data_IF_988934535324
#
_entry.id   IF_988934535324
#
_cell.length_a   1.000
_cell.length_b   1.000
_cell.length_c   1.000
_cell.angle_alpha   90.00
_cell.angle_beta   90.00
_cell.angle_gamma   90.00
#
_symmetry.space_group_name_H-M   'P 1'
#
loop_
_entity.id
_entity.type
_entity.pdbx_description
1 polymer ?
#
# COMPACT_ATOMS: atom_id res chain seq x y z
N UNK A 1 23.20 -18.73 -18.14
CA UNK A 1 22.84 -18.32 -16.57
C UNK A 1 23.36 -19.42 -15.31
N UNK A 2 22.62 -20.54 -15.23
CA UNK A 2 22.79 -21.88 -14.50
C UNK A 2 24.52 -22.18 -14.72
N UNK A 3 24.89 -21.76 -15.01
CA UNK A 3 26.73 -22.26 -15.07
C UNK A 3 27.01 -21.23 -13.82
N UNK A 4 26.87 -20.07 -13.55
CA UNK A 4 27.62 -19.37 -12.55
C UNK A 4 27.23 -20.28 -10.68
N UNK A 5 28.34 -20.31 -10.42
CA UNK A 5 28.46 -20.82 -8.58
C UNK A 5 27.94 -19.97 -8.05
N UNK A 6 27.61 -18.60 -8.12
CA UNK A 6 26.23 -17.81 -7.28
C UNK A 6 25.33 -18.31 -7.69
N UNK A 7 24.61 -18.36 -8.69
CA UNK A 7 23.01 -18.69 -9.20
C UNK A 7 22.89 -19.63 -8.57
N UNK A 8 21.29 -19.56 -8.19
CA UNK A 8 20.85 -20.98 -7.19
C UNK A 8 19.62 -21.36 -8.19
N UNK A 9 18.94 -20.43 -9.04
CA UNK A 9 17.63 -20.76 -9.83
C UNK A 9 17.80 -19.21 -10.78
N UNK A 10 17.28 -19.84 -11.80
CA UNK A 10 17.51 -18.46 -12.99
C UNK A 10 15.78 -18.85 -13.42
N UNK A 11 14.98 -17.95 -14.19
CA UNK A 11 13.58 -18.09 -14.60
C UNK A 11 13.19 -17.07 -15.53
N UNK A 12 12.60 -16.95 -16.40
CA UNK A 12 11.72 -16.05 -17.31
C UNK A 12 10.57 -15.67 -17.09
N UNK A 13 10.27 -14.50 -17.26
CA UNK A 13 8.67 -14.26 -17.59
C UNK A 13 8.83 -12.71 -18.74
N UNK A 14 7.69 -13.15 -19.31
CA UNK A 14 7.44 -12.12 -20.39
C UNK A 14 6.68 -10.51 -19.96
N UNK A 15 6.28 -10.57 -18.58
CA UNK A 15 5.47 -9.01 -18.00
C UNK A 15 6.50 -9.12 -16.92
N UNK A 16 7.21 -8.26 -16.75
CA UNK A 16 8.23 -8.11 -14.91
C UNK A 16 7.22 -7.80 -13.68
N UNK A 17 7.07 -8.20 -12.91
CA UNK A 17 6.22 -8.03 -11.73
C UNK A 17 6.62 -6.52 -11.14
N UNK A 18 5.73 -5.93 -10.97
CA UNK A 18 5.63 -4.52 -10.21
C UNK A 18 6.62 -3.70 -11.15
N UNK A 19 6.50 -4.02 -12.31
CA UNK A 19 6.73 -3.21 -13.05
C UNK A 19 5.62 -2.15 -14.09
N UNK A 20 4.86 -2.19 -13.32
CA UNK A 20 3.35 -1.17 -13.97
C UNK A 20 2.93 -2.04 -15.60
N UNK A 21 4.17 -2.85 -16.08
CA UNK A 21 3.09 -3.57 -17.41
C UNK A 21 2.38 -4.20 -17.36
N UNK A 22 1.25 -4.87 -18.38
CA UNK A 22 0.56 -5.84 -17.52
C UNK A 22 -0.17 -6.06 -19.48
N UNK A 23 0.09 -7.78 -19.55
CA UNK A 23 -1.19 -8.10 -20.46
C UNK A 23 -2.09 -8.70 -19.93
N UNK A 24 -3.42 -8.50 -20.21
CA UNK A 24 -4.48 -8.31 -19.66
C UNK A 24 -5.63 -9.22 -20.55
N UNK A 25 -6.41 -9.91 -20.24
CA UNK A 25 -7.30 -10.34 -21.34
C UNK A 25 -8.46 -11.18 -20.51
N UNK A 26 -9.66 -10.86 -21.00
CA UNK A 26 -11.15 -11.88 -20.34
C UNK A 26 -10.81 -13.41 -20.98
N UNK A 27 -11.41 -13.89 -19.72
CA UNK A 27 -10.72 -15.44 -19.98
C UNK A 27 -12.31 -15.96 -20.15
N UNK A 28 -12.46 -17.32 -20.91
CA UNK A 28 -13.49 -18.62 -20.81
C UNK A 28 -12.80 -19.65 -19.90
N UNK A 29 -13.82 -20.22 -19.03
CA UNK A 29 -13.54 -21.15 -17.90
C UNK A 29 -14.40 -22.97 -18.36
N UNK A 30 -14.06 -23.49 -18.48
CA UNK A 30 -14.87 -24.66 -18.67
C UNK A 30 -15.23 -25.93 -17.30
N UNK A 31 -16.08 -25.74 -16.55
CA UNK A 31 -16.13 -26.84 -15.37
C UNK A 31 -17.57 -27.09 -15.68
N UNK A 32 -18.00 -27.73 -16.07
CA UNK A 32 -18.98 -28.50 -16.35
C UNK A 32 -20.08 -27.25 -16.96
N UNK A 33 -19.80 -26.05 -16.73
CA UNK A 33 -20.37 -24.85 -17.16
C UNK A 33 -19.66 -23.81 -17.69
N UNK A 34 -20.32 -22.96 -18.84
CA UNK A 34 -19.44 -22.55 -19.50
C UNK A 34 -19.66 -21.17 -18.77
N UNK A 35 -18.05 -20.61 -18.00
CA UNK A 35 -18.47 -19.27 -17.41
C UNK A 35 -17.45 -17.91 -17.71
N UNK A 36 -17.83 -17.02 -18.24
CA UNK A 36 -16.85 -15.50 -18.64
C UNK A 36 -16.49 -15.14 -17.49
N UNK A 37 -15.00 -14.72 -17.75
CA UNK A 37 -14.35 -13.76 -16.42
C UNK A 37 -15.51 -12.37 -16.38
N UNK A 38 -15.77 -11.88 -15.24
CA UNK A 38 -16.36 -10.34 -15.36
C UNK A 38 -15.37 -9.45 -15.65
N UNK A 39 -13.98 -9.88 -15.45
CA UNK A 39 -13.48 -8.60 -15.60
C UNK A 39 -11.97 -9.14 -16.41
N UNK A 40 -10.83 -8.12 -16.90
CA UNK A 40 -9.74 -9.05 -17.48
C UNK A 40 -9.28 -9.20 -16.59
N UNK A 41 -8.40 -10.91 -16.60
CA UNK A 41 -6.99 -11.31 -15.33
C UNK A 41 -5.93 -10.79 -16.12
N UNK A 42 -4.71 -11.12 -15.34
CA UNK A 42 -3.81 -10.78 -15.55
C UNK A 42 -3.04 -11.89 -15.90
N UNK A 43 -2.29 -11.38 -17.19
CA UNK A 43 -1.70 -13.13 -17.42
C UNK A 43 -0.23 -12.50 -17.29
N UNK A 44 0.52 -13.82 -17.74
CA UNK A 44 1.89 -13.74 -17.75
C UNK A 44 2.21 -14.99 -18.28
N UNK A 45 3.40 -15.09 -19.55
CA UNK A 45 3.83 -16.51 -19.31
C UNK A 45 5.26 -16.11 -19.30
N UNK A 46 5.72 -17.29 -18.53
CA UNK A 46 6.76 -17.98 -17.43
C UNK A 46 7.44 -18.97 -17.77
N UNK A 47 8.55 -19.21 -17.93
CA UNK A 47 9.79 -20.20 -18.19
C UNK A 47 9.22 -21.30 -16.52
N UNK A 48 9.29 -22.88 -16.68
CA UNK A 48 9.51 -23.82 -15.72
C UNK A 48 10.47 -23.09 -14.66
N UNK A 49 10.39 -23.62 -13.39
CA UNK A 49 10.96 -22.98 -12.05
C UNK A 49 10.28 -21.45 -11.79
N UNK A 50 10.01 -21.21 -12.59
CA UNK A 50 9.82 -19.13 -12.28
C UNK A 50 9.00 -18.77 -10.54
N UNK A 51 7.96 -20.02 -10.49
CA UNK A 51 7.64 -20.01 -9.06
C UNK A 51 8.75 -20.75 -8.07
N UNK A 52 9.39 -21.13 -7.84
CA UNK A 52 10.68 -21.70 -7.44
C UNK A 52 11.46 -20.19 -7.32
N UNK A 53 12.10 -19.96 -8.29
CA UNK A 53 13.15 -18.61 -8.74
C UNK A 53 12.23 -17.34 -7.85
N UNK A 54 11.42 -17.06 -7.84
CA UNK A 54 10.77 -16.37 -6.53
C UNK A 54 10.38 -16.63 -5.20
N UNK A 55 10.47 -17.71 -5.01
CA UNK A 55 9.96 -18.49 -3.88
C UNK A 55 8.21 -18.53 -3.35
N UNK A 56 7.61 -18.44 -4.79
CA UNK A 56 6.07 -18.27 -4.32
C UNK A 56 5.94 -19.98 -4.36
N UNK A 57 4.96 -20.62 -3.62
CA UNK A 57 4.37 -21.81 -3.26
C UNK A 57 3.54 -22.25 -4.68
N UNK A 58 3.74 -23.56 -4.97
CA UNK A 58 2.46 -24.37 -5.24
C UNK A 58 1.14 -24.82 -4.20
N UNK A 59 -0.08 -24.77 -4.55
CA UNK A 59 -0.90 -24.96 -3.65
C UNK A 59 -1.80 -25.70 -3.86
N UNK A 60 -1.59 -26.31 -5.09
CA UNK A 60 -1.96 -27.66 -5.98
C UNK A 60 -1.92 -27.91 -7.21
N UNK A 61 -1.58 -29.21 -7.46
CA UNK A 61 -0.83 -29.52 -8.82
C UNK A 61 0.42 -29.64 -8.96
N UNK A 62 0.96 -28.96 -10.11
CA UNK A 62 2.41 -29.16 -10.34
C UNK A 62 2.67 -27.69 -10.99
N UNK A 63 4.14 -27.51 -10.80
CA UNK A 63 4.86 -26.51 -11.93
C UNK A 63 4.49 -26.86 -13.40
N UNK A 64 5.07 -25.77 -14.10
CA UNK A 64 5.43 -25.93 -15.36
C UNK A 64 6.55 -26.93 -15.60
N UNK A 65 6.94 -27.88 -16.69
CA UNK A 65 8.40 -28.98 -17.08
C UNK A 65 8.31 -28.34 -18.11
N UNK A 66 9.40 -29.00 -18.83
CA UNK A 66 9.88 -29.34 -20.61
C UNK A 66 9.14 -29.44 -21.60
N UNK A 67 8.07 -30.46 -21.07
CA UNK A 67 6.59 -30.59 -21.87
C UNK A 67 6.19 -29.85 -22.15
N UNK A 68 5.59 -28.76 -21.12
CA UNK A 68 4.96 -27.66 -21.48
C UNK A 68 5.09 -26.82 -22.54
N UNK A 69 6.46 -26.56 -22.41
CA UNK A 69 7.32 -25.93 -23.27
C UNK A 69 7.24 -25.78 -24.77
N UNK A 70 6.75 -27.33 -25.46
CA UNK A 70 6.81 -27.49 -26.61
C UNK A 70 5.50 -26.85 -27.23
N UNK A 71 5.49 -26.60 -28.56
CA UNK A 71 4.36 -26.22 -29.17
C UNK A 71 3.45 -26.81 -30.06
N UNK A 72 2.43 -27.05 -29.88
CA UNK A 72 1.07 -28.24 -29.98
C UNK A 72 1.75 -28.71 -31.18
N UNK A 73 2.13 -28.05 -32.22
CA UNK A 73 2.21 -29.22 -32.96
C UNK A 73 3.36 -30.42 -32.88
N UNK A 74 4.27 -29.84 -32.06
CA UNK A 74 4.97 -31.16 -31.19
C UNK A 74 5.23 -32.04 -30.20
N UNK A 75 3.74 -31.67 -29.90
CA UNK A 75 3.17 -32.70 -28.99
C UNK A 75 3.12 -31.68 -27.68
N UNK A 76 3.16 -30.64 -27.33
CA UNK A 76 3.25 -29.86 -26.24
C UNK A 76 1.52 -29.76 -26.09
N UNK A 77 1.06 -29.18 -25.07
CA UNK A 77 -0.09 -29.10 -24.27
C UNK A 77 -0.48 -27.82 -23.89
N UNK A 78 -1.41 -27.40 -24.33
CA UNK A 78 -2.07 -26.11 -23.90
C UNK A 78 -2.28 -26.65 -22.29
N UNK A 79 -1.58 -25.45 -21.42
CA UNK A 79 -1.67 -25.58 -20.16
C UNK A 79 -1.64 -24.03 -19.26
N UNK A 80 -2.05 -24.28 -18.57
CA UNK A 80 -1.77 -22.96 -17.19
C UNK A 80 -1.84 -22.97 -15.56
N UNK A 81 -1.50 -22.16 -15.70
CA UNK A 81 -1.12 -22.26 -13.88
C UNK A 81 -2.18 -21.27 -13.38
N UNK A 82 -3.28 -20.97 -12.23
CA UNK A 82 -3.58 -20.07 -11.93
C UNK A 82 -3.30 -19.61 -10.80
N UNK A 83 -3.71 -18.53 -9.68
CA UNK A 83 -3.70 -18.01 -8.44
C UNK A 83 -4.75 -18.45 -7.78
N UNK A 84 -4.53 -18.25 -6.17
CA UNK A 84 -5.41 -18.93 -4.91
C UNK A 84 -6.71 -17.47 -5.29
N UNK A 85 -5.94 -16.04 -6.13
CA UNK A 85 -7.49 -15.41 -5.69
C UNK A 85 -8.21 -15.64 -7.18
N UNK A 86 -7.79 -15.98 -8.31
CA UNK A 86 -8.75 -16.75 -9.20
C UNK A 86 -9.46 -17.71 -8.64
N UNK A 87 -9.24 -19.19 -8.32
CA UNK A 87 -9.49 -19.96 -7.84
C UNK A 87 -10.72 -19.76 -6.67
N UNK A 88 -10.97 -18.39 -5.99
CA UNK A 88 -11.71 -18.22 -4.79
C UNK A 88 -12.97 -17.44 -5.83
N UNK A 89 -12.40 -16.65 -6.75
CA UNK A 89 -13.27 -16.07 -7.44
C UNK A 89 -14.49 -16.23 -7.85
N UNK A 90 -13.59 -17.44 -8.87
CA UNK A 90 -14.64 -18.08 -10.11
C UNK A 90 -14.83 -19.55 -10.11
N UNK A 91 -14.21 -20.40 -9.14
CA UNK A 91 -14.05 -21.69 -8.13
C UNK A 91 -15.07 -21.61 -7.17
N UNK A 92 -14.88 -20.85 -6.78
CA UNK A 92 -15.53 -20.66 -5.04
C UNK A 92 -14.93 -21.11 -3.94
N UNK A 93 -13.68 -21.50 -4.11
CA UNK A 93 -12.71 -22.29 -3.38
C UNK A 93 -12.52 -24.35 -3.73
N UNK A 94 -13.58 -24.68 -5.21
CA UNK A 94 -13.61 -25.78 -5.32
C UNK A 94 -11.95 -25.55 -6.26
N UNK A 95 -12.00 -27.42 -6.41
CA UNK A 95 -10.90 -27.92 -6.96
C UNK A 95 -10.54 -27.44 -8.54
N UNK A 96 -9.38 -26.53 -8.88
CA UNK A 96 -9.82 -26.28 -10.20
C UNK A 96 -8.89 -26.93 -11.22
N UNK A 97 -8.02 -28.07 -10.83
CA UNK A 97 -7.12 -28.52 -11.48
C UNK A 97 -8.02 -29.79 -12.72
N UNK A 98 -7.51 -29.79 -13.94
CA UNK A 98 -8.04 -30.17 -14.94
C UNK A 98 -8.97 -29.31 -15.93
N UNK A 99 -9.47 -28.32 -15.08
CA UNK A 99 -10.65 -27.46 -15.61
C UNK A 99 -9.83 -27.73 -16.83
N UNK A 100 -10.77 -26.45 -18.05
CA UNK A 100 -10.22 -25.46 -19.37
C UNK A 100 -10.50 -24.60 -19.25
N UNK A 101 -9.32 -23.37 -20.00
CA UNK A 101 -9.51 -22.37 -19.84
C UNK A 101 -9.58 -21.60 -21.11
N UNK A 102 -9.83 -21.07 -22.13
CA UNK A 102 -9.79 -20.07 -23.24
C UNK A 102 -9.29 -18.64 -22.66
N UNK A 103 -8.10 -17.92 -23.80
CA UNK A 103 -8.43 -16.52 -24.20
C UNK A 103 -9.87 -16.25 -24.56
N UNK A 104 -10.14 -14.90 -24.10
CA UNK A 104 -11.13 -14.14 -24.53
C UNK A 104 -12.69 -14.52 -24.17
N UNK A 105 -13.64 -13.60 -24.29
CA UNK A 105 -15.13 -13.82 -23.57
C UNK A 105 -15.90 -14.32 -24.68
N UNK A 106 -15.57 -14.35 -26.18
CA UNK A 106 -16.87 -14.55 -27.17
C UNK A 106 -16.68 -16.46 -27.27
N UNK A 107 -18.61 -16.32 -27.90
CA UNK A 107 -18.88 -17.22 -28.64
C UNK A 107 -17.84 -18.47 -29.04
N UNK A 108 -16.83 -18.13 -30.19
CA UNK A 108 -15.86 -18.85 -30.26
C UNK A 108 -14.88 -19.18 -29.96
N UNK A 109 -14.28 -19.06 -28.30
CA UNK A 109 -13.02 -18.91 -27.15
C UNK A 109 -13.81 -20.47 -27.45
N UNK A 110 -12.59 -21.21 -27.38
CA UNK A 110 -12.69 -22.97 -27.24
C UNK A 110 -11.54 -23.23 -25.80
N UNK A 111 -11.82 -23.70 -24.77
CA UNK A 111 -11.42 -23.75 -23.59
C UNK A 111 -10.91 -25.16 -23.94
N UNK A 112 -9.67 -24.79 -23.97
CA UNK A 112 -8.82 -25.55 -24.52
C UNK A 112 -7.71 -25.89 -23.99
N UNK A 113 -7.20 -24.55 -22.75
CA UNK A 113 -6.04 -25.12 -21.75
C UNK A 113 -6.12 -25.48 -20.74
N UNK A 114 -5.69 -26.49 -20.35
CA UNK A 114 -5.65 -26.96 -18.84
C UNK A 114 -5.16 -26.36 -17.97
N UNK A 115 -6.23 -26.28 -16.67
CA UNK A 115 -5.47 -25.51 -15.83
C UNK A 115 -4.82 -27.07 -14.94
N UNK A 116 -3.29 -26.71 -14.77
CA UNK A 116 -2.92 -28.05 -13.89
C UNK A 116 -1.65 -27.40 -12.55
N UNK A 117 -1.83 -26.49 -12.81
CA UNK A 117 -1.95 -25.74 -10.83
C UNK A 117 -2.44 -25.01 -10.44
N UNK A 118 -1.84 -24.68 -9.03
CA UNK A 118 -2.55 -23.91 -8.57
C UNK A 118 -1.07 -23.06 -7.40
N UNK A 119 -0.84 -21.36 -7.50
CA UNK A 119 0.29 -21.21 -6.51
C UNK A 119 -0.42 -19.75 -5.75
N UNK A 120 0.33 -20.06 -4.63
CA UNK A 120 0.18 -18.79 -4.07
C UNK A 120 -0.11 -17.03 -4.52
N UNK A 121 -0.71 -16.24 -3.97
CA UNK A 121 -0.70 -15.25 -4.90
C UNK A 121 0.41 -14.09 -4.77
N UNK A 122 0.95 -13.53 -5.65
CA UNK A 122 1.87 -13.12 -6.26
C UNK A 122 1.53 -11.92 -6.41
N UNK A 123 2.22 -10.45 -5.97
CA UNK A 123 2.07 -9.43 -6.68
C UNK A 123 1.86 -8.79 -7.52
N UNK A 124 1.04 -8.25 -8.46
CA UNK A 124 1.49 -8.24 -9.90
C UNK A 124 1.99 -6.62 -10.21
N UNK A 125 0.77 -5.42 -9.98
CA UNK A 125 1.26 -4.05 -10.24
C UNK A 125 2.12 -3.92 -8.87
N UNK A 126 0.97 -3.81 -7.82
CA UNK A 126 1.17 -3.38 -6.72
C UNK A 126 1.06 -4.39 -5.77
N UNK A 127 1.38 -3.91 -4.06
CA UNK A 127 1.18 -4.42 -3.35
C UNK A 127 -0.69 -4.49 -2.47
N UNK A 128 -0.97 -3.60 -2.68
CA UNK A 128 -2.71 -4.10 -2.53
C UNK A 128 -3.31 -4.54 -3.47
N UNK A 129 -2.90 -5.46 -4.34
CA UNK A 129 -3.71 -5.74 -5.71
C UNK A 129 -4.28 -7.67 -5.51
N UNK A 130 -4.88 -8.11 -4.67
CA UNK A 130 -5.75 -8.88 -5.16
C UNK A 130 -6.39 -9.22 -6.48
N UNK A 131 -5.72 -9.30 -7.24
CA UNK A 131 -5.97 -9.58 -8.90
C UNK A 131 -5.84 -10.72 -9.19
N UNK A 132 -6.76 -11.39 -10.03
CA UNK A 132 -6.69 -13.11 -10.28
C UNK A 132 -5.62 -12.95 -11.56
N UNK A 133 -5.04 -13.91 -11.37
CA UNK A 133 -3.73 -14.31 -12.31
C UNK A 133 -3.46 -15.73 -13.07
N UNK A 134 -3.60 -15.03 -14.19
CA UNK A 134 -3.30 -16.71 -14.96
C UNK A 134 -1.69 -16.79 -16.14
N UNK A 135 -1.24 -18.07 -15.40
CA UNK A 135 0.25 -18.20 -16.01
C UNK A 135 0.42 -19.13 -17.00
N UNK A 136 0.75 -18.47 -18.06
CA UNK A 136 1.40 -20.18 -19.27
C UNK A 136 2.78 -20.22 -19.54
N UNK A 137 3.18 -21.25 -19.96
CA UNK A 137 4.92 -21.40 -20.03
C UNK A 137 4.85 -20.48 -21.46
N UNK A 138 6.20 -20.20 -21.47
CA UNK A 138 6.80 -19.51 -22.35
C UNK A 138 6.87 -20.84 -23.38
N UNK A 139 6.46 -20.96 -24.59
CA UNK A 139 6.37 -21.89 -25.66
C UNK A 139 8.03 -21.72 -26.63
N UNK A 140 8.47 -22.36 -26.99
CA UNK A 140 9.94 -22.45 -28.00
C UNK A 140 9.27 -22.92 -29.65
N UNK A 141 8.65 -21.78 -29.69
CA UNK A 141 8.36 -21.62 -31.54
C UNK A 141 9.60 -21.49 -31.86
N UNK A 142 9.71 -22.69 -33.04
CA UNK A 142 10.51 -22.34 -34.38
C UNK A 142 9.96 -21.29 -35.28
N UNK A 143 11.16 -20.88 -35.24
CA UNK A 143 10.75 -19.34 -36.06
C UNK A 143 10.74 -18.06 -35.62
N UNK A 144 10.98 -17.81 -34.22
CA UNK A 144 11.55 -16.70 -33.43
C UNK A 144 10.46 -15.90 -33.28
N UNK A 145 9.18 -16.14 -32.90
CA UNK A 145 8.42 -14.87 -31.96
C UNK A 145 8.67 -15.08 -30.65
N UNK A 146 10.20 -15.11 -30.80
CA UNK A 146 10.02 -14.51 -28.87
C UNK A 146 9.50 -13.32 -28.86
N UNK A 147 8.23 -13.13 -28.02
CA UNK A 147 7.87 -11.58 -27.48
C UNK A 147 9.35 -10.95 -27.31
N UNK A 148 9.58 -10.13 -27.94
CA UNK A 148 10.83 -9.13 -27.84
C UNK A 148 10.70 -8.73 -26.54
N UNK A 149 11.66 -9.27 -25.35
CA UNK A 149 11.44 -8.81 -24.12
C UNK A 149 11.28 -9.74 -22.75
N UNK A 150 12.33 -10.82 -22.68
CA UNK A 150 12.24 -11.88 -21.76
C UNK A 150 12.78 -10.88 -20.39
N UNK A 151 11.89 -10.89 -19.60
CA UNK A 151 12.63 -10.65 -18.16
C UNK A 151 13.17 -11.46 -17.37
N UNK A 152 14.66 -11.07 -16.94
CA UNK A 152 15.46 -12.72 -15.86
C UNK A 152 15.29 -12.33 -14.96
N UNK A 153 14.69 -13.46 -14.07
CA UNK A 153 14.95 -13.58 -12.33
C UNK A 153 16.27 -14.52 -12.24
N UNK A 154 16.88 -14.13 -11.58
CA UNK A 154 18.05 -14.79 -11.00
C UNK A 154 18.07 -14.81 -9.40
N UNK A 155 17.87 -15.81 -8.76
CA UNK A 155 18.39 -15.95 -7.22
C UNK A 155 19.70 -16.02 -7.21
N UNK A 156 20.00 -15.78 -6.15
CA UNK A 156 21.81 -15.61 -6.15
C UNK A 156 21.56 -15.48 -4.61
N UNK A 157 23.14 -16.58 -3.75
CA UNK A 157 23.78 -16.48 -3.10
C UNK A 157 24.79 -15.59 -2.43
N UNK A 158 24.54 -14.66 -1.39
CA UNK A 158 25.73 -13.52 -1.19
C UNK A 158 25.15 -12.40 -1.46
N UNK A 159 25.92 -11.62 -1.89
CA UNK A 159 25.52 -9.88 -2.13
C UNK A 159 24.89 -9.65 -3.51
N UNK A 160 23.70 -8.90 -3.39
CA UNK A 160 23.68 -8.34 -4.81
C UNK A 160 24.60 -7.58 -5.90
N UNK A 161 25.41 -7.04 -5.09
CA UNK A 161 26.98 -6.39 -6.19
C UNK A 161 27.70 -7.61 -6.60
N UNK A 162 28.14 -8.63 -5.83
CA UNK A 162 29.12 -9.53 -6.50
C UNK A 162 28.34 -10.28 -7.65
N UNK A 163 26.64 -10.69 -7.53
CA UNK A 163 26.07 -11.22 -8.33
C UNK A 163 26.21 -10.54 -9.64
N UNK A 164 25.80 -9.29 -9.65
CA UNK A 164 25.69 -7.81 -10.92
C UNK A 164 26.88 -8.07 -11.51
N UNK A 165 28.27 -8.07 -11.03
CA UNK A 165 29.33 -8.23 -11.47
C UNK A 165 29.21 -9.53 -12.25
N UNK A 166 28.87 -10.44 -11.56
CA UNK A 166 29.33 -11.79 -12.20
C UNK A 166 28.41 -12.15 -13.70
N UNK A 167 27.12 -11.74 -13.33
CA UNK A 167 25.96 -11.64 -14.31
C UNK A 167 26.03 -10.93 -15.82
N UNK A 168 27.15 -9.94 -15.61
CA UNK A 168 27.29 -8.69 -16.58
C UNK A 168 28.44 -9.13 -17.15
N UNK A 169 28.95 -9.85 -16.44
CA UNK A 169 30.00 -10.55 -17.17
C UNK A 169 29.74 -11.98 -18.01
N UNK A 170 29.28 -12.06 -17.83
CA UNK A 170 28.50 -13.74 -18.24
C UNK A 170 27.55 -13.15 -19.70
N UNK A 171 26.80 -12.30 -19.45
CA UNK A 171 26.33 -11.30 -20.43
C UNK A 171 27.16 -10.88 -21.69
N UNK A 172 27.81 -10.37 -20.85
CA UNK A 172 28.77 -9.39 -22.39
C UNK A 172 29.75 -11.08 -23.00
N UNK A 173 30.26 -12.30 -22.22
CA UNK A 173 30.79 -12.76 -23.25
C UNK A 173 29.54 -13.40 -23.96
N UNK A 174 28.25 -13.86 -23.83
CA UNK A 174 27.08 -14.45 -24.40
C UNK A 174 27.06 -13.11 -25.57
N UNK A 175 26.99 -12.34 -25.16
CA UNK A 175 26.47 -11.17 -26.32
C UNK A 175 27.06 -10.01 -25.84
N UNK A 176 27.91 -9.17 -26.46
CA UNK A 176 28.49 -7.58 -25.85
C UNK A 176 26.84 -6.96 -26.38
N UNK A 177 26.57 -7.03 -27.34
CA UNK A 177 25.03 -6.18 -28.07
C UNK A 177 23.95 -5.97 -26.99
N UNK A 178 24.07 -6.95 -26.69
CA UNK A 178 22.66 -6.94 -25.60
C UNK A 178 22.03 -5.78 -24.73
N UNK A 179 21.33 -4.86 -24.72
CA UNK A 179 21.03 -4.05 -23.91
C UNK A 179 20.57 -4.33 -22.26
N UNK A 180 21.24 -4.37 -21.68
CA UNK A 180 20.81 -4.45 -20.13
C UNK A 180 20.05 -3.41 -19.61
N UNK A 181 19.28 -3.20 -19.97
CA UNK A 181 18.07 -2.15 -19.77
C UNK A 181 17.90 -1.76 -18.12
N UNK A 182 17.54 -2.75 -17.70
CA UNK A 182 17.00 -2.54 -16.07
C UNK A 182 17.42 -3.61 -15.10
N UNK A 183 18.86 -3.59 -14.28
CA UNK A 183 19.48 -4.44 -13.69
C UNK A 183 19.54 -4.17 -12.68
N UNK A 184 17.95 -4.62 -11.09
CA UNK A 184 18.14 -4.14 -10.01
C UNK A 184 17.80 -5.42 -9.22
N UNK A 185 17.23 -5.15 -8.03
CA UNK A 185 16.48 -6.60 -7.02
C UNK A 185 15.44 -6.18 -7.04
N UNK A 186 14.76 -7.42 -6.41
CA UNK A 186 13.32 -7.03 -5.90
C UNK A 186 12.69 -6.10 -5.13
N UNK A 187 13.97 -6.26 -4.06
CA UNK A 187 13.53 -4.46 -2.71
C UNK A 187 14.03 -3.74 -3.25
N UNK A 188 14.94 -3.18 -4.64
CA UNK A 188 14.44 -1.73 -5.34
C UNK A 188 13.66 -1.68 -5.70
N UNK A 189 12.91 -2.79 -6.50
CA UNK A 189 11.54 -2.85 -7.21
C UNK A 189 10.42 -2.39 -6.84
N UNK A 190 10.61 -3.22 -5.56
CA UNK A 190 9.36 -3.03 -4.14
C UNK A 190 9.34 -1.57 -3.88
N UNK A 191 10.79 -0.79 -3.01
CA UNK A 191 10.63 0.24 -2.76
C UNK A 191 10.69 1.45 -3.44
N UNK A 192 10.41 1.17 -5.50
CA UNK A 192 9.91 1.79 -6.10
C UNK A 192 8.28 2.13 -6.57
N UNK A 193 7.89 1.13 -6.55
CA UNK A 193 6.62 0.59 -6.43
C UNK A 193 5.73 1.42 -5.60
N UNK A 194 6.06 2.06 -4.24
CA UNK A 194 5.77 2.45 -3.04
C UNK A 194 6.15 3.91 -3.14
N UNK A 195 7.19 4.30 -3.78
CA UNK A 195 7.40 5.88 -4.28
C UNK A 195 5.60 6.71 -4.18
N UNK A 196 5.25 6.35 -5.02
CA UNK A 196 3.86 7.16 -5.33
C UNK A 196 2.97 7.48 -4.04
N UNK A 197 3.15 6.43 -3.30
CA UNK A 197 2.35 6.25 -1.83
C UNK A 197 3.49 6.96 -1.02
N UNK A 198 4.84 6.83 -0.87
CA UNK A 198 5.27 7.73 0.28
C UNK A 198 5.06 8.97 -0.24
N UNK A 199 4.95 9.56 -1.31
CA UNK A 199 4.54 10.97 -1.67
C UNK A 199 3.12 11.51 -1.51
N UNK A 200 2.43 10.32 -1.78
CA UNK A 200 1.03 11.05 -1.02
C UNK A 200 0.95 11.51 0.22
N UNK A 201 1.55 9.91 1.32
CA UNK A 201 2.02 10.13 2.43
C UNK A 201 2.53 11.85 2.98
N UNK A 202 3.84 11.61 2.29
CA UNK A 202 4.41 13.02 2.64
C UNK A 202 3.74 14.59 2.58
N UNK A 203 2.85 14.84 1.54
CA UNK A 203 1.90 15.45 0.84
C UNK A 203 1.12 15.63 2.18
N UNK A 204 0.17 14.16 2.59
CA UNK A 204 -1.12 14.18 3.40
C UNK A 204 -0.34 14.96 4.74
N UNK A 205 1.04 14.55 5.46
CA UNK A 205 1.63 14.48 6.26
C UNK A 205 1.96 16.31 6.68
N UNK A 206 2.71 16.94 5.51
CA UNK A 206 2.60 18.51 5.92
C UNK A 206 1.45 19.14 5.89
N UNK A 207 0.53 18.78 4.55
CA UNK A 207 -1.15 19.48 4.87
C UNK A 207 -1.43 19.19 6.27
N UNK A 208 -1.30 17.91 7.05
CA UNK A 208 -1.57 17.88 8.03
C UNK A 208 -1.40 18.58 9.16
N UNK A 209 0.39 18.58 9.29
CA UNK A 209 1.09 19.46 9.91
C UNK A 209 1.04 20.97 9.81
N UNK A 210 0.97 21.68 8.80
CA UNK A 210 0.38 22.86 8.87
C UNK A 210 -1.17 23.05 9.15
N UNK A 211 -2.07 22.47 9.12
CA UNK A 211 -3.01 22.16 9.36
C UNK A 211 -3.37 22.51 11.38
N UNK A 212 -2.33 21.67 12.06
CA UNK A 212 -2.35 21.35 13.01
C UNK A 212 -1.86 22.64 13.56
N UNK A 213 -0.66 23.43 12.91
CA UNK A 213 -0.36 25.05 13.68
C UNK A 213 -1.17 25.73 13.45
N UNK A 214 -2.08 26.14 12.27
CA UNK A 214 -3.31 26.51 12.45
C UNK A 214 -4.34 26.58 13.00
N UNK A 215 -4.69 25.19 13.90
CA UNK A 215 -5.60 24.96 14.39
C UNK A 215 -4.85 25.06 15.68
N UNK A 216 -3.41 25.19 16.53
CA UNK A 216 -2.95 26.10 17.32
C UNK A 216 -3.30 27.19 17.87
N UNK A 217 -2.79 28.13 16.59
CA UNK A 217 -2.78 29.26 16.91
C UNK A 217 -4.10 30.19 16.40
N UNK A 218 -5.12 28.89 16.15
CA UNK A 218 -6.44 29.92 16.16
C UNK A 218 -7.16 29.61 17.07
N UNK A 219 -7.17 28.01 18.59
CA UNK A 219 -7.34 28.13 19.38
C UNK A 219 -6.33 28.51 20.84
N UNK A 220 -5.54 29.06 20.46
CA UNK A 220 -4.85 30.20 21.54
C UNK A 220 -5.12 31.22 21.33
N UNK A 221 -5.73 31.87 19.97
CA UNK A 221 -5.92 33.01 19.77
C UNK A 221 -7.51 33.21 20.46
N UNK A 222 -8.52 32.51 20.23
CA UNK A 222 -9.94 32.17 20.83
C UNK A 222 -9.78 32.38 22.38
N UNK A 223 -8.93 31.07 22.61
CA UNK A 223 -9.24 31.00 24.48
C UNK A 223 -8.34 32.51 24.48
N UNK A 224 -7.33 32.91 24.39
CA UNK A 224 -6.42 34.20 24.81
C UNK A 224 -7.62 35.05 25.29
N UNK A 225 -8.12 35.31 23.54
CA UNK A 225 -9.00 36.38 23.76
C UNK A 225 -10.50 36.48 24.37
N UNK A 226 -11.18 34.62 24.76
CA UNK A 226 -11.59 34.91 25.66
C UNK A 226 -11.67 34.73 27.64
N UNK A 227 -10.64 34.36 27.77
CA UNK A 227 -9.90 34.62 29.33
C UNK A 227 -9.71 36.77 28.82
N UNK A 228 -9.11 37.21 28.48
CA UNK A 228 -9.26 38.42 28.46
C UNK A 228 -10.35 39.66 28.22
N UNK A 229 -11.49 38.72 27.46
CA UNK A 229 -12.90 39.52 27.63
C UNK A 229 -13.47 39.25 29.22
N UNK A 230 -12.85 38.01 30.12
CA UNK A 230 -13.28 38.18 31.57
C UNK A 230 -12.32 38.41 32.38
N UNK A 231 -11.59 38.51 32.03
CA UNK A 231 -10.37 39.74 33.00
C UNK A 231 -11.30 40.41 33.91
N UNK A 232 -12.13 41.30 33.73
CA UNK A 232 -12.82 42.50 34.76
C UNK A 232 -13.47 41.60 35.67
N UNK A 233 -14.26 40.84 35.25
CA UNK A 233 -14.57 39.71 36.13
C UNK A 233 -13.74 39.15 37.14
N UNK A 234 -13.21 38.87 36.62
CA UNK A 234 -12.13 38.34 37.87
C UNK A 234 -11.53 39.47 38.53
N UNK A 235 -11.25 40.14 38.03
CA UNK A 235 -10.69 41.17 39.07
C UNK A 235 -11.71 41.76 39.94
N UNK A 236 -12.81 41.94 39.27
CA UNK A 236 -14.06 42.04 40.72
C UNK A 236 -14.35 41.31 41.84
N UNK A 237 -13.93 39.90 40.93
CA UNK A 237 -13.85 38.49 42.41
C UNK A 237 -12.92 38.52 42.93
N UNK A 238 -11.69 38.70 42.52
CA UNK A 238 -10.90 38.80 43.26
C UNK A 238 -10.43 39.59 45.00
N UNK A 239 -11.13 41.20 44.10
CA UNK A 239 -11.41 42.07 45.18
C UNK A 239 -12.36 42.14 46.34
N UNK A 240 -13.49 40.79 45.63
CA UNK A 240 -14.38 40.77 46.29
C UNK A 240 -14.11 39.66 47.53
N UNK A 241 -12.58 39.06 47.69
CA UNK A 241 -11.63 38.23 48.54
C UNK A 241 -11.69 36.83 47.71
N UNK A 242 -12.49 36.45 46.51
CA UNK A 242 -11.87 34.93 45.76
C UNK A 242 -10.78 34.64 46.20
N UNK A 243 -10.41 33.40 45.87
CA UNK A 243 -9.24 33.00 46.14
C UNK A 243 -8.62 32.88 44.77
N UNK A 244 -7.29 32.96 44.42
CA UNK A 244 -6.79 33.21 42.84
C UNK A 244 -6.61 31.62 42.31
N UNK A 245 -7.02 30.62 43.11
CA UNK A 245 -7.24 29.60 42.43
C UNK A 245 -8.43 29.07 42.11
N UNK A 246 -9.62 29.23 43.13
CA UNK A 246 -10.88 29.43 42.31
C UNK A 246 -11.33 30.28 40.67
N UNK A 247 -10.74 31.05 41.39
CA UNK A 247 -10.97 32.13 39.59
C UNK A 247 -10.14 31.37 38.16
N UNK A 248 -9.04 30.86 38.81
CA UNK A 248 -8.37 29.78 37.60
C UNK A 248 -9.02 29.08 37.06
N UNK A 249 -9.55 28.23 38.59
CA UNK A 249 -10.29 26.91 37.99
C UNK A 249 -11.67 27.02 37.13
N UNK A 250 -12.42 28.15 37.63
CA UNK A 250 -13.19 28.42 36.85
C UNK A 250 -13.23 28.52 34.83
N UNK A 251 -12.03 29.30 34.76
CA UNK A 251 -11.55 29.41 33.60
C UNK A 251 -10.86 28.60 32.86
N UNK A 252 -10.50 27.55 33.81
CA UNK A 252 -10.04 26.05 33.58
C UNK A 252 -10.63 25.48 32.87
N UNK A 253 -12.00 25.12 33.49
CA UNK A 253 -12.90 24.12 33.66
C UNK A 253 -13.90 24.64 32.24
N UNK A 254 -13.72 26.11 32.07
CA UNK A 254 -14.76 26.29 30.82
C UNK A 254 -13.79 25.97 29.23
N UNK A 255 -12.55 25.76 29.69
CA UNK A 255 -11.80 25.33 28.52
C UNK A 255 -11.73 24.26 28.57
N UNK A 256 -11.77 23.20 29.78
CA UNK A 256 -11.57 21.74 29.27
C UNK A 256 -13.21 21.66 28.88
N UNK A 257 -14.13 21.92 28.86
CA UNK A 257 -15.86 21.62 28.60
C UNK A 257 -15.66 22.23 26.82
N UNK A 258 -14.93 23.14 26.83
CA UNK A 258 -14.89 23.08 25.02
C UNK A 258 -13.70 22.48 24.20
N UNK A 259 -12.25 22.05 25.00
CA UNK A 259 -11.79 20.48 24.47
C UNK A 259 -12.39 19.46 24.44
N UNK A 260 -13.37 19.04 25.84
CA UNK A 260 -13.78 17.63 25.59
C UNK A 260 -14.92 17.63 24.70
N UNK A 261 -15.88 18.92 24.00
CA UNK A 261 -16.82 18.58 23.06
C UNK A 261 -16.05 18.84 21.94
N UNK A 262 -15.07 19.64 21.68
CA UNK A 262 -14.40 18.95 20.66
C UNK A 262 -13.80 17.93 20.21
N UNK A 263 -13.08 16.96 21.34
CA UNK A 263 -13.14 15.62 21.10
C UNK A 263 -14.10 15.06 20.80
N UNK A 264 -15.19 15.25 21.49
CA UNK A 264 -16.18 14.34 21.27
C UNK A 264 -17.01 14.50 19.94
N UNK A 265 -17.08 15.37 19.43
CA UNK A 265 -17.03 15.45 17.86
C UNK A 265 -16.05 15.13 16.82
N UNK A 266 -14.91 15.73 17.07
CA UNK A 266 -13.75 14.66 16.19
C UNK A 266 -13.75 13.31 16.28
N UNK A 267 -13.85 12.90 17.01
CA UNK A 267 -13.95 11.27 17.06
C UNK A 267 -14.51 10.36 16.11
N UNK A 268 -15.77 11.00 16.57
CA UNK A 268 -16.60 10.25 15.06
C UNK A 268 -16.30 11.04 13.33
N UNK A 269 -15.95 11.80 13.53
CA UNK A 269 -15.40 12.60 12.69
C UNK A 269 -13.91 12.13 11.80
N UNK A 270 -13.23 11.75 12.58
CA UNK A 270 -12.05 10.92 12.21
C UNK A 270 -12.22 9.58 11.65
N UNK A 271 -13.47 8.63 12.68
CA UNK A 271 -13.90 7.41 11.90
C UNK A 271 -14.45 7.81 10.42
N UNK A 272 -15.53 8.44 10.37
CA UNK A 272 -16.08 8.89 9.35
C UNK A 272 -15.55 8.91 7.90
N UNK A 273 -14.79 9.58 8.14
CA UNK A 273 -13.83 10.14 7.22
C UNK A 273 -12.36 9.68 6.98
N UNK A 274 -12.01 8.23 8.14
CA UNK A 274 -10.82 7.37 7.81
C UNK A 274 -11.93 6.19 6.95
N UNK A 275 -12.85 5.93 7.14
CA UNK A 275 -13.61 5.05 6.32
C UNK A 275 -13.36 5.21 4.77
N UNK A 276 -13.59 6.56 4.71
CA UNK A 276 -13.66 7.15 2.94
C UNK A 276 -12.79 7.45 2.29
N UNK A 277 -11.26 7.45 3.24
CA UNK A 277 -10.19 7.39 2.49
C UNK A 277 -9.26 6.16 3.00
N UNK A 278 -9.71 5.03 3.63
CA UNK A 278 -9.16 3.43 3.39
C UNK A 278 -8.73 3.33 2.66
N UNK A 279 -9.53 3.63 1.41
CA UNK A 279 -9.48 2.73 -0.13
C UNK A 279 -7.89 2.83 -0.11
N UNK A 280 -7.92 4.78 0.04
CA UNK A 280 -6.41 5.49 -1.04
C UNK A 280 -5.15 5.05 0.45
N UNK A 281 -5.24 5.07 1.70
CA UNK A 281 -4.22 4.67 2.75
C UNK A 281 -3.69 3.30 2.72
N UNK A 282 -2.42 2.92 2.29
CA UNK A 282 -1.48 1.94 2.31
C UNK A 282 -0.66 1.47 3.69
N UNK A 283 -0.71 0.56 4.41
CA UNK A 283 0.16 0.25 5.25
C UNK A 283 -0.34 1.09 6.49
N UNK A 284 -0.86 1.89 6.43
CA UNK A 284 -1.63 2.95 7.63
C UNK A 284 -2.88 2.86 8.01
N UNK A 285 -3.26 2.50 8.40
CA UNK A 285 -4.69 2.38 9.64
C UNK A 285 -5.09 3.70 9.77
N UNK A 286 -5.52 4.15 8.87
CA UNK A 286 -6.55 5.41 8.80
C UNK A 286 -7.20 6.14 10.12
N UNK A 287 -7.10 4.69 11.53
CA UNK A 287 -7.00 4.92 12.12
C UNK A 287 -6.26 4.23 13.56
N UNK A 288 -4.76 4.97 13.35
CA UNK A 288 -3.76 4.74 13.67
C UNK A 288 -4.63 5.22 15.54
N UNK A 289 -4.30 4.29 16.66
CA UNK A 289 -4.37 5.03 17.74
C UNK A 289 -3.45 6.49 18.37
N UNK A 290 -2.00 5.85 17.99
CA UNK A 290 -0.62 6.42 18.39
C UNK A 290 -0.72 8.07 17.86
N UNK A 291 -1.35 8.16 16.16
CA UNK A 291 -1.34 9.15 15.98
C UNK A 291 -2.36 10.50 16.30
N UNK A 292 -3.45 9.50 16.29
CA UNK A 292 -4.87 10.24 16.86
C UNK A 292 -4.35 10.65 18.60
N UNK A 293 -3.90 9.91 19.31
CA UNK A 293 -3.29 10.15 20.60
C UNK A 293 -2.78 11.43 20.66
N UNK A 294 -1.65 11.23 20.18
CA UNK A 294 -0.39 12.26 19.82
C UNK A 294 -0.97 14.09 19.56
N UNK A 295 -1.88 13.79 18.47
CA UNK A 295 -2.59 15.11 18.04
C UNK A 295 -3.51 15.40 18.77
N UNK A 296 -4.08 14.79 19.31
CA UNK A 296 -5.36 14.65 20.80
C UNK A 296 -4.44 15.70 21.57
N UNK A 297 -3.36 15.32 22.37
CA UNK A 297 -2.41 15.43 23.58
C UNK A 297 -1.84 17.21 22.93
N UNK A 298 -1.23 17.16 21.70
CA UNK A 298 -0.50 18.50 21.35
C UNK A 298 -1.57 19.60 21.42
N UNK A 299 -2.84 19.23 20.83
CA UNK A 299 -3.68 20.16 20.88
C UNK A 299 -4.39 20.24 22.14
N UNK A 300 -4.49 19.42 23.23
CA UNK A 300 -4.61 19.89 24.76
C UNK A 300 -3.90 20.73 25.55
N UNK A 301 -2.73 20.37 24.92
CA UNK A 301 -1.52 20.86 25.97
C UNK A 301 -1.90 22.22 25.62
N UNK A 302 -1.92 22.60 23.94
CA UNK A 302 -1.91 23.79 23.76
C UNK A 302 -3.09 24.66 24.08
N UNK A 303 -4.43 24.37 24.25
CA UNK A 303 -5.55 24.83 24.92
C UNK A 303 -5.06 24.99 26.27
N UNK A 304 -4.84 24.16 27.23
CA UNK A 304 -4.22 24.62 28.48
C UNK A 304 -3.59 25.00 29.11
N UNK A 305 -2.14 25.68 27.82
CA UNK A 305 -1.53 26.57 28.01
C UNK A 305 -1.69 28.23 27.61
N UNK A 306 -2.89 28.18 26.36
CA UNK A 306 -3.07 29.37 26.21
C UNK A 306 -4.34 29.92 27.10
N UNK A 307 -5.02 28.84 28.05
CA UNK A 307 -5.89 29.39 29.24
C UNK A 307 -5.46 29.52 30.07
N UNK A 308 -4.00 28.66 30.88
CA UNK A 308 -3.71 29.03 31.71
C UNK A 308 -2.70 30.10 32.25
N UNK A 309 -2.00 30.51 30.61
CA UNK A 309 -1.00 32.00 30.98
C UNK A 309 -2.06 33.45 31.10
N UNK A 310 -2.98 33.37 30.37
CA UNK A 310 -3.66 34.87 30.61
C UNK A 310 -4.52 34.76 32.01
N UNK A 311 -5.11 33.34 32.25
CA UNK A 311 -6.05 33.34 33.51
C UNK A 311 -4.50 33.74 34.98
N UNK A 312 -3.90 33.29 35.11
CA UNK A 312 -2.53 33.68 35.69
C UNK A 312 -2.19 34.99 35.75
N UNK A 313 -1.65 35.60 34.50
CA UNK A 313 -1.62 37.01 33.96
C UNK A 313 -3.09 37.70 35.20
N UNK A 314 -4.09 37.41 35.14
CA UNK A 314 -5.75 37.98 35.22
C UNK A 314 -5.41 38.20 36.73
N UNK A 315 -4.95 36.78 37.53
CA UNK A 315 -4.96 36.55 38.73
C UNK A 315 -3.79 37.64 39.90
N UNK A 316 -3.12 37.52 38.96
CA UNK A 316 -1.82 38.30 39.45
C UNK A 316 -1.72 40.10 39.06
N UNK A 317 -2.61 40.34 38.48
CA UNK A 317 -2.58 41.91 38.99
C UNK A 317 -3.15 42.37 39.79
N UNK A 318 -2.69 43.57 40.20
CA UNK A 318 -2.96 44.01 41.95
C UNK A 318 -4.04 44.71 41.55
N UNK A 319 -5.67 44.75 42.14
CA UNK A 319 -6.68 45.21 42.66
C UNK A 319 -6.62 46.59 42.37
N UNK A 320 -5.62 47.57 43.05
CA UNK A 320 -5.28 48.93 43.05
C UNK A 320 -4.98 49.08 41.61
N UNK A 321 -4.66 49.01 40.72
CA UNK A 321 -4.19 49.28 39.23
C UNK A 321 -5.26 48.92 38.20
N UNK A 322 -6.05 48.13 38.60
CA UNK A 322 -7.80 47.81 37.66
C UNK A 322 -8.26 49.09 37.74
N UNK A 323 -8.37 49.60 38.87
CA UNK A 323 -9.57 50.66 39.13
C UNK A 323 -8.72 51.96 38.69
N UNK A 324 -7.91 52.09 38.19
CA UNK A 324 -6.84 53.30 38.21
C UNK A 324 -6.85 53.72 36.75
N UNK A 325 -7.28 52.94 35.61
CA UNK A 325 -7.80 53.37 34.34
C UNK A 325 -9.33 54.14 34.47
N UNK A 326 -9.43 55.23 34.40
CA UNK A 326 -10.26 56.49 34.55
C UNK A 326 -9.33 57.45 33.90
#
# INVERSE_FOLDING_TARGET
MRASRSTQASAIARIQILAGGSWNNFLTIHTGQRITTDREVHLNAVSPEFFATLGTRIVAGRDFDERDTLPVSKGGRPVAIVDEAFVKRYFGGRNPLGSRIAHGSGPDARPDIEVIGVVANISYRGVREEWEQAYFPIVNAEGGNFYEGGNFYVRVQGTPEAAFQSIRTILRNADPTLPVTYFRTLDEQVSRSLNTERMLAALSGSFGTLALLLSLVGLYGVMSFAVTQRTREIGIRVALGATRFATVWLVLRDALMMITAGIAIALPCIWALGRLVESQLYDVKPTDPATIATATLILCSTALGAALIPARRASAVNPTEALRFE
#
